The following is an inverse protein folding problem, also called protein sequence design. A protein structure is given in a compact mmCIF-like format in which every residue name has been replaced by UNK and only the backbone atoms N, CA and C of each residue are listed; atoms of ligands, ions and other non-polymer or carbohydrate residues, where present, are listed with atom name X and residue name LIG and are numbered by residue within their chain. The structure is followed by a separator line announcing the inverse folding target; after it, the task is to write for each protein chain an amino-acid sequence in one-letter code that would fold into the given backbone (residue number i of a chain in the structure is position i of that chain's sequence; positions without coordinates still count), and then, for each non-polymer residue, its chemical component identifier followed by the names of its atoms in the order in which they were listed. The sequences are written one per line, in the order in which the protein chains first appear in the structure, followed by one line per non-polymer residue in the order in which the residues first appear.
data_IF_317660133349
#
_entry.id   IF_317660133349
#
_cell.length_a   1.000
_cell.length_b   1.000
_cell.length_c   1.000
_cell.angle_alpha   90.00
_cell.angle_beta   90.00
_cell.angle_gamma   90.00
#
_symmetry.space_group_name_H-M   'P 1'
#
loop_
_entity.id
_entity.type
_entity.pdbx_description
1 polymer ?
#
# COMPACT_ATOMS: atom_id res chain seq x y z
N UNK A 1 -32.99 -6.91 13.91
CA UNK A 1 -34.02 -6.11 13.99
C UNK A 1 -34.75 -6.46 15.28
N UNK A 2 -35.04 -8.23 15.45
CA UNK A 2 -35.93 -8.21 16.94
C UNK A 2 -35.09 -7.66 18.25
N UNK A 3 -33.97 -7.59 18.57
CA UNK A 3 -33.13 -6.57 20.20
C UNK A 3 -33.94 -5.23 19.75
N UNK A 4 -33.80 -4.29 18.83
CA UNK A 4 -34.46 -2.84 19.04
C UNK A 4 -35.97 -2.81 19.57
N UNK A 5 -36.84 -4.16 18.95
CA UNK A 5 -38.17 -3.96 19.45
C UNK A 5 -38.56 -4.17 20.76
N UNK A 6 -37.60 -4.99 21.09
CA UNK A 6 -37.40 -6.08 22.50
C UNK A 6 -37.26 -4.63 23.57
N UNK A 7 -36.48 -3.52 23.10
CA UNK A 7 -36.04 -2.57 24.10
C UNK A 7 -36.67 -1.52 24.26
N UNK A 8 -37.27 -0.80 23.20
CA UNK A 8 -38.57 0.06 22.73
C UNK A 8 -40.01 -0.53 23.94
N UNK A 9 -40.55 -2.05 23.76
CA UNK A 9 -41.30 -2.29 24.42
C UNK A 9 -41.02 -2.89 25.86
N UNK A 10 -39.68 -3.09 26.38
CA UNK A 10 -39.21 -2.81 27.69
C UNK A 10 -39.52 -1.79 28.80
N UNK A 11 -39.16 -0.61 27.44
CA UNK A 11 -39.37 0.74 28.75
C UNK A 11 -40.88 0.98 28.55
N UNK A 12 -41.60 0.79 27.71
CA UNK A 12 -42.64 1.10 27.99
C UNK A 12 -43.63 0.61 28.64
N UNK A 13 -43.26 -0.80 28.73
CA UNK A 13 -44.07 -1.82 29.71
C UNK A 13 -43.54 -1.12 31.35
N UNK A 14 -42.25 -0.65 31.37
CA UNK A 14 -41.59 0.01 32.33
C UNK A 14 -42.16 1.22 33.40
N UNK A 15 -41.97 2.43 32.03
CA UNK A 15 -42.64 3.89 32.21
C UNK A 15 -44.28 2.91 32.82
N UNK A 16 -44.97 2.20 32.23
CA UNK A 16 -46.12 2.13 32.45
C UNK A 16 -46.54 1.37 33.62
N UNK A 17 -45.41 0.27 34.21
CA UNK A 17 -45.44 -0.45 35.45
C UNK A 17 -45.45 0.56 36.62
N UNK A 18 -44.51 1.63 36.86
CA UNK A 18 -44.21 2.77 37.50
C UNK A 18 -45.23 3.46 37.46
N UNK A 19 -46.05 3.79 36.55
CA UNK A 19 -46.98 4.72 36.96
C UNK A 19 -48.43 4.09 37.29
N UNK A 20 -48.80 3.19 36.99
CA UNK A 20 -50.24 2.64 37.26
C UNK A 20 -50.05 2.46 39.45
N UNK A 21 -49.26 2.44 40.00
CA UNK A 21 -49.20 2.51 41.49
C UNK A 21 -48.92 3.45 42.08
N UNK A 22 -48.37 4.79 41.32
CA UNK A 22 -48.48 5.56 41.35
C UNK A 22 -49.69 7.58 41.60
N UNK A 23 -50.36 6.90 40.77
CA UNK A 23 -51.75 7.18 40.50
C UNK A 23 -52.94 6.92 41.18
N UNK A 24 -52.64 5.72 41.63
CA UNK A 24 -53.31 5.18 42.74
C UNK A 24 -53.28 5.51 43.97
N UNK A 25 -52.11 5.81 44.68
CA UNK A 25 -51.28 6.28 46.18
C UNK A 25 -52.03 8.00 46.23
N UNK A 26 -52.00 8.65 45.24
CA UNK A 26 -51.86 10.02 45.51
C UNK A 26 -52.84 10.91 44.66
N UNK A 27 -54.29 11.31 45.59
CA UNK A 27 -55.22 11.75 44.83
C UNK A 27 -55.14 13.35 44.94
N UNK A 28 -54.37 13.92 45.80
CA UNK A 28 -54.41 15.14 45.99
C UNK A 28 -53.16 16.45 44.52
N UNK A 29 -52.31 15.46 44.35
CA UNK A 29 -51.78 16.27 43.29
C UNK A 29 -51.66 15.46 41.63
N UNK A 30 -52.53 15.22 41.05
CA UNK A 30 -52.68 14.71 40.05
C UNK A 30 -52.22 15.10 38.69
N UNK A 31 -52.59 16.54 38.77
CA UNK A 31 -52.33 17.52 38.14
C UNK A 31 -50.35 17.27 37.30
N UNK A 32 -49.33 17.37 38.63
CA UNK A 32 -48.06 17.56 38.43
C UNK A 32 -47.62 15.98 37.77
N UNK A 33 -48.16 14.78 38.58
CA UNK A 33 -47.43 13.66 37.94
C UNK A 33 -48.16 13.52 36.23
N UNK A 34 -49.46 14.09 36.24
CA UNK A 34 -49.67 13.52 34.66
C UNK A 34 -48.47 14.21 34.00
N UNK A 35 -48.05 15.65 34.28
CA UNK A 35 -47.39 16.30 33.74
C UNK A 35 -45.93 15.62 33.43
N UNK A 36 -45.62 15.17 34.50
CA UNK A 36 -43.90 14.63 34.77
C UNK A 36 -44.34 13.36 33.97
N UNK A 37 -45.03 12.34 33.65
CA UNK A 37 -45.46 11.28 33.01
C UNK A 37 -45.33 11.62 31.73
N UNK A 38 -46.45 12.74 30.94
CA UNK A 38 -46.54 13.22 29.27
C UNK A 38 -45.30 13.93 29.23
N UNK A 39 -44.13 14.36 30.20
CA UNK A 39 -42.94 14.93 29.43
C UNK A 39 -41.84 13.43 29.43
N UNK A 40 -41.81 12.72 30.13
CA UNK A 40 -41.20 11.60 30.28
C UNK A 40 -41.50 10.26 28.79
N UNK A 41 -43.06 10.53 28.69
CA UNK A 41 -43.70 9.55 27.90
C UNK A 41 -43.01 10.34 26.35
N UNK A 42 -43.19 11.78 26.25
CA UNK A 42 -42.63 12.33 25.05
C UNK A 42 -41.12 12.79 24.39
N UNK A 43 -40.34 12.42 25.88
CA UNK A 43 -38.95 12.34 25.57
C UNK A 43 -38.44 10.88 24.96
N UNK A 44 -38.82 10.13 25.56
CA UNK A 44 -38.96 8.58 24.70
C UNK A 44 -39.42 8.37 23.54
N UNK A 45 -40.70 9.01 23.38
CA UNK A 45 -41.19 8.82 21.84
C UNK A 45 -39.82 9.72 20.91
N UNK A 46 -39.54 10.63 21.34
CA UNK A 46 -38.45 11.67 20.70
C UNK A 46 -37.02 10.91 20.56
N UNK A 47 -37.08 10.34 21.19
CA UNK A 47 -35.09 9.68 21.49
C UNK A 47 -35.50 8.47 20.22
N UNK A 48 -36.36 7.47 20.81
CA UNK A 48 -36.90 6.54 19.62
C UNK A 48 -37.08 6.79 17.72
N UNK A 49 -37.59 8.52 17.96
CA UNK A 49 -37.85 8.71 16.16
C UNK A 49 -36.74 9.21 15.80
N UNK A 50 -35.72 10.06 16.62
CA UNK A 50 -34.15 10.36 16.41
C UNK A 50 -33.40 8.89 15.81
N UNK A 51 -33.26 8.11 17.48
CA UNK A 51 -32.48 6.88 17.08
C UNK A 51 -32.52 6.15 15.61
N UNK A 52 -33.91 6.16 15.37
CA UNK A 52 -33.91 5.19 13.75
C UNK A 52 -33.69 6.05 12.89
N UNK A 53 -33.94 7.70 12.71
CA UNK A 53 -33.98 8.18 11.88
C UNK A 53 -31.84 8.23 12.02
N UNK A 54 -30.85 8.12 12.89
CA UNK A 54 -29.73 7.55 13.13
C UNK A 54 -29.35 6.14 12.44
N UNK A 55 -30.18 5.24 12.97
CA UNK A 55 -30.05 3.94 12.16
C UNK A 55 -30.06 3.46 10.81
N UNK A 56 -31.07 4.64 10.26
CA UNK A 56 -31.15 4.72 8.79
C UNK A 56 -29.97 5.50 8.52
N UNK A 57 -28.54 4.88 8.36
CA UNK A 57 -27.17 5.71 7.73
C UNK A 57 -27.51 5.77 6.52
N UNK A 58 -27.99 6.78 6.10
CA UNK A 58 -27.67 7.17 4.42
C UNK A 58 -26.63 6.00 3.74
N UNK A 59 -27.69 5.63 3.00
CA UNK A 59 -27.26 4.66 2.52
C UNK A 59 -26.02 4.69 1.51
N UNK A 60 -24.93 3.95 1.05
CA UNK A 60 -23.97 4.32 0.40
C UNK A 60 -24.16 4.64 -0.80
N UNK A 61 -24.96 4.77 -1.39
CA UNK A 61 -25.15 5.81 -2.46
C UNK A 61 -25.68 7.45 -2.35
N UNK A 62 -25.42 7.52 -0.91
CA UNK A 62 -25.53 9.36 -0.93
C UNK A 62 -23.90 9.76 -0.66
N UNK A 63 -22.74 8.61 -0.51
CA UNK A 63 -21.40 9.22 -0.33
C UNK A 63 -21.35 9.98 -1.70
N UNK A 64 -20.37 10.91 -1.76
CA UNK A 64 -20.23 11.93 -3.06
C UNK A 64 -18.78 10.72 -3.38
N UNK A 65 -18.50 10.51 -4.61
CA UNK A 65 -17.40 9.72 -5.02
C UNK A 65 -16.35 10.49 -4.72
N UNK A 66 -16.36 11.32 -4.48
CA UNK A 66 -15.12 12.15 -3.63
C UNK A 66 -14.84 12.15 -2.18
N UNK A 67 -15.86 11.55 -1.59
CA UNK A 67 -15.80 11.21 -0.16
C UNK A 67 -15.43 9.91 0.08
N UNK A 68 -14.97 9.03 -0.72
CA UNK A 68 -14.72 7.64 -0.86
C UNK A 68 -12.82 8.05 -0.55
N UNK A 69 -13.10 7.57 0.93
CA UNK A 69 -11.10 7.67 1.47
C UNK A 69 -10.74 7.03 0.13
N UNK A 70 -9.72 7.81 -0.80
CA UNK A 70 -9.00 6.78 -1.60
C UNK A 70 -8.66 5.64 -1.31
N UNK A 71 -9.03 4.74 -2.41
CA UNK A 71 -8.76 3.26 -2.05
C UNK A 71 -6.65 3.50 -2.07
N UNK A 72 -6.10 2.96 -1.32
CA UNK A 72 -4.92 2.92 -1.06
C UNK A 72 -4.39 2.12 -2.51
N UNK A 73 -3.81 2.58 -3.83
CA UNK A 73 -3.54 1.47 -4.72
C UNK A 73 -2.54 0.44 -4.43
N UNK A 74 -3.54 -1.07 -4.51
CA UNK A 74 -3.08 -1.95 -3.98
C UNK A 74 -1.83 -2.21 -4.00
N UNK A 75 -1.02 -3.30 -3.72
CA UNK A 75 0.23 -3.31 -3.88
C UNK A 75 0.79 -3.46 -5.03
N UNK A 76 1.54 -3.28 -5.81
CA UNK A 76 2.11 -3.10 -7.15
C UNK A 76 2.55 -4.90 -7.45
N UNK A 77 1.59 -5.63 -8.71
CA UNK A 77 1.83 -6.44 -8.91
C UNK A 77 3.71 -6.63 -9.45
N UNK A 78 4.05 -7.68 -8.61
CA UNK A 78 5.70 -8.51 -8.87
C UNK A 78 5.86 -8.29 -10.41
N UNK A 79 6.56 -7.71 -11.05
CA UNK A 79 6.79 -8.02 -12.52
C UNK A 79 7.74 -8.84 -12.10
N UNK A 80 7.51 -9.87 -12.94
CA UNK A 80 8.34 -11.07 -13.14
C UNK A 80 9.72 -10.93 -14.00
N UNK A 81 9.99 -9.71 -14.29
CA UNK A 81 11.37 -9.45 -14.93
C UNK A 81 12.25 -8.70 -14.22
N UNK A 82 11.50 -7.68 -12.99
CA UNK A 82 12.19 -7.18 -12.11
C UNK A 82 12.35 -8.51 -11.13
N UNK A 83 11.86 -9.42 -10.32
CA UNK A 83 12.51 -10.99 -9.75
C UNK A 83 13.63 -11.40 -10.15
N UNK A 84 13.86 -11.59 -12.08
CA UNK A 84 14.25 -11.90 -12.82
C UNK A 84 16.01 -11.02 -12.50
N UNK A 85 15.76 -9.85 -12.70
CA UNK A 85 17.01 -8.79 -12.55
C UNK A 85 17.49 -9.11 -10.87
N UNK A 86 16.83 -8.93 -10.13
CA UNK A 86 16.89 -8.78 -8.62
C UNK A 86 17.89 -9.83 -8.59
N UNK A 87 17.67 -11.63 -8.96
CA UNK A 87 18.19 -12.74 -8.48
C UNK A 87 19.23 -12.48 -9.36
N UNK A 88 19.59 -11.94 -10.40
CA UNK A 88 20.59 -12.18 -11.28
C UNK A 88 21.66 -10.88 -10.29
N UNK A 89 21.70 -10.28 -10.09
CA UNK A 89 22.07 -8.97 -9.21
C UNK A 89 22.59 -9.68 -7.87
N UNK A 90 21.97 -10.58 -7.48
CA UNK A 90 22.35 -11.43 -6.23
C UNK A 90 23.16 -12.48 -6.25
N UNK A 91 23.31 -13.11 -7.28
CA UNK A 91 24.33 -14.59 -7.50
C UNK A 91 25.36 -13.41 -8.46
N UNK A 92 25.08 -12.70 -9.06
CA UNK A 92 26.31 -11.75 -9.52
C UNK A 92 27.01 -11.27 -8.19
N UNK A 93 27.15 -10.17 -7.44
CA UNK A 93 27.40 -10.37 -5.90
C UNK A 93 27.91 -11.61 -5.19
N UNK A 94 27.41 -12.40 -4.94
CA UNK A 94 27.71 -13.77 -4.71
C UNK A 94 28.99 -14.28 -4.97
N UNK A 95 29.63 -14.19 -6.13
CA UNK A 95 30.77 -14.85 -6.62
C UNK A 95 30.93 -14.58 -7.91
N UNK A 96 32.25 -14.77 -8.29
CA UNK A 96 33.19 -14.53 -9.32
C UNK A 96 32.73 -14.54 -11.03
N UNK A 97 32.20 -15.89 -10.76
CA UNK A 97 32.02 -16.89 -11.60
C UNK A 97 30.53 -16.35 -12.30
N UNK A 98 29.95 -16.44 -11.71
CA UNK A 98 27.78 -15.70 -11.84
C UNK A 98 28.14 -14.77 -12.38
N UNK A 99 29.15 -14.23 -11.80
CA UNK A 99 29.42 -12.55 -12.14
C UNK A 99 29.55 -12.46 -13.82
N UNK A 100 30.91 -13.44 -14.13
CA UNK A 100 30.78 -13.33 -15.50
C UNK A 100 30.37 -13.85 -16.48
N UNK A 101 29.32 -14.87 -15.62
CA UNK A 101 28.65 -15.71 -16.92
C UNK A 101 27.00 -15.31 -16.88
N UNK A 102 26.76 -14.59 -15.65
CA UNK A 102 25.50 -14.26 -15.78
C UNK A 102 24.89 -12.44 -15.51
N UNK A 103 25.65 -11.79 -14.94
CA UNK A 103 25.48 -10.55 -14.63
C UNK A 103 26.40 -9.69 -16.10
N UNK A 104 27.69 -10.04 -16.34
CA UNK A 104 28.60 -9.74 -17.41
C UNK A 104 28.21 -9.72 -18.68
N UNK A 105 27.29 -10.27 -19.18
CA UNK A 105 26.48 -10.37 -20.45
C UNK A 105 25.38 -9.06 -20.49
N UNK A 106 25.15 -8.95 -19.68
CA UNK A 106 23.80 -8.09 -19.70
C UNK A 106 24.08 -6.76 -19.57
N UNK A 107 25.39 -6.15 -18.28
CA UNK A 107 26.07 -5.12 -18.33
C UNK A 107 26.81 -4.86 -19.74
N UNK A 108 27.35 -6.02 -20.46
CA UNK A 108 27.85 -5.76 -22.06
C UNK A 108 27.10 -4.71 -22.86
N UNK A 109 25.40 -5.74 -22.88
CA UNK A 109 24.53 -5.57 -23.76
C UNK A 109 24.11 -4.05 -23.57
N UNK A 110 23.81 -3.52 -22.55
CA UNK A 110 23.50 -2.29 -22.18
C UNK A 110 25.12 -1.38 -22.24
N UNK A 111 25.56 -1.27 -21.96
CA UNK A 111 27.21 -0.82 -22.19
C UNK A 111 27.18 -0.68 -23.76
N UNK A 112 27.53 -1.54 -25.02
CA UNK A 112 27.08 -1.81 -25.84
C UNK A 112 26.01 -0.49 -26.83
N UNK A 113 24.46 -1.03 -26.38
CA UNK A 113 23.49 -0.23 -26.88
C UNK A 113 23.75 1.17 -26.36
N UNK A 114 24.05 1.65 -25.24
CA UNK A 114 24.30 3.22 -24.76
C UNK A 114 25.41 3.50 -25.75
N UNK A 115 26.64 3.22 -26.34
CA UNK A 115 27.30 3.51 -26.87
C UNK A 115 27.31 3.55 -28.50
N UNK A 116 26.24 2.74 -28.46
CA UNK A 116 26.05 3.07 -30.01
C UNK A 116 24.91 3.99 -30.37
N UNK A 117 24.04 3.79 -28.98
CA UNK A 117 23.11 4.74 -29.70
C UNK A 117 22.96 6.76 -28.88
N UNK A 118 24.33 6.49 -28.37
CA UNK A 118 24.53 8.16 -28.35
C UNK A 118 25.48 8.29 -28.77
N UNK A 119 26.61 7.62 -28.99
CA UNK A 119 28.01 8.17 -29.85
C UNK A 119 28.41 7.31 -31.07
N UNK A 120 27.62 6.32 -31.15
CA UNK A 120 27.69 5.32 -33.15
C UNK A 120 29.44 4.58 -32.34
N UNK A 121 29.58 4.12 -31.02
CA UNK A 121 30.56 3.45 -31.46
C UNK A 121 30.42 1.73 -30.47
N UNK A 122 31.08 1.00 -31.24
CA UNK A 122 30.87 0.01 -31.24
C UNK A 122 31.51 -0.58 -30.36
N UNK A 123 31.42 -1.25 -29.33
CA UNK A 123 32.12 -1.63 -27.64
C UNK A 123 33.25 -2.63 -28.45
N UNK A 124 33.47 -3.42 -29.21
CA UNK A 124 34.30 -3.96 -29.47
C UNK A 124 34.94 -3.84 -30.61
N UNK A 125 34.53 -2.65 -31.21
CA UNK A 125 35.26 -2.29 -32.54
C UNK A 125 35.96 -1.12 -32.49
N UNK A 126 35.81 -0.72 -31.24
CA UNK A 126 36.26 0.98 -31.06
C UNK A 126 36.64 0.92 -29.38
N UNK A 127 37.49 -0.32 -29.11
CA UNK A 127 37.78 -0.55 -27.62
C UNK A 127 38.58 0.87 -26.97
N UNK A 128 39.59 1.76 -27.26
CA UNK A 128 40.11 2.59 -26.76
C UNK A 128 39.10 3.88 -26.72
N UNK A 129 38.55 4.21 -27.64
CA UNK A 129 37.13 5.15 -27.18
C UNK A 129 36.41 4.65 -26.19
N UNK A 130 35.61 3.27 -26.43
CA UNK A 130 34.92 3.05 -25.46
C UNK A 130 35.47 3.20 -23.93
N UNK A 131 36.75 2.48 -23.66
CA UNK A 131 37.04 2.54 -22.56
C UNK A 131 37.45 4.35 -22.34
N UNK A 132 37.31 4.95 -22.79
CA UNK A 132 37.49 6.58 -22.73
C UNK A 132 36.72 6.98 -22.06
N UNK A 133 35.01 6.56 -22.60
CA UNK A 133 33.97 7.34 -22.25
C UNK A 133 33.44 6.02 -20.96
N UNK A 134 33.55 4.78 -21.06
CA UNK A 134 33.11 3.96 -19.96
C UNK A 134 33.88 4.46 -18.70
N UNK A 135 34.98 4.98 -18.78
CA UNK A 135 36.04 4.93 -17.38
C UNK A 135 36.84 3.36 -17.29
N UNK A 136 37.86 3.58 -16.40
CA UNK A 136 38.64 2.42 -16.31
C UNK A 136 37.85 1.17 -15.49
N UNK A 137 37.13 1.31 -14.11
CA UNK A 137 36.45 0.95 -13.78
C UNK A 137 35.34 -0.12 -14.33
N UNK A 138 34.73 0.78 -15.58
CA UNK A 138 33.21 0.24 -15.96
C UNK A 138 34.18 -0.82 -17.41
N UNK A 139 34.80 -0.24 -17.61
CA UNK A 139 35.95 -1.14 -18.95
C UNK A 139 36.47 -2.26 -18.48
N UNK A 140 37.11 -2.58 -17.37
CA UNK A 140 37.33 -4.03 -16.86
C UNK A 140 36.34 -4.95 -16.86
N UNK A 141 34.88 -4.50 -16.15
CA UNK A 141 33.92 -5.16 -16.29
C UNK A 141 33.26 -5.97 -17.75
N UNK A 142 33.21 -5.08 -18.89
CA UNK A 142 32.58 -5.21 -19.76
C UNK A 142 33.77 -5.56 -21.04
N UNK A 143 35.04 -5.31 -20.93
CA UNK A 143 36.02 -5.45 -21.95
C UNK A 143 35.88 -7.23 -22.23
N UNK A 144 36.23 -7.59 -23.36
CA UNK A 144 36.27 -8.71 -24.35
C UNK A 144 36.95 -9.91 -23.76
N UNK A 145 38.04 -9.66 -23.47
CA UNK A 145 39.07 -10.59 -23.09
C UNK A 145 39.40 -10.15 -20.97
N UNK A 146 38.16 -10.19 -20.55
CA UNK A 146 38.30 -10.21 -19.12
C UNK A 146 38.20 -11.98 -18.90
N UNK A 147 39.21 -12.31 -18.19
CA UNK A 147 39.39 -13.57 -17.49
C UNK A 147 38.03 -14.13 -16.94
N UNK A 148 38.18 -15.18 -16.65
CA UNK A 148 37.07 -16.11 -15.98
C UNK A 148 37.35 -16.07 -14.37
N UNK A 149 36.84 -15.71 -13.85
CA UNK A 149 37.27 -15.48 -12.25
C UNK A 149 37.05 -17.00 -11.35
N UNK A 150 37.80 -17.25 -10.46
CA UNK A 150 37.58 -18.60 -9.38
C UNK A 150 36.23 -18.13 -8.84
N UNK A 151 35.20 -19.41 -8.54
CA UNK A 151 33.79 -19.87 -8.61
C UNK A 151 34.03 -19.38 -6.82
N UNK A 152 34.75 -19.48 -6.29
CA UNK A 152 34.68 -18.68 -4.85
C UNK A 152 35.92 -17.49 -4.98
N UNK A 153 35.77 -16.89 -5.66
CA UNK A 153 35.99 -15.69 -5.74
C UNK A 153 34.96 -14.47 -5.37
N UNK A 154 35.39 -13.27 -5.09
CA UNK A 154 34.24 -12.17 -4.67
C UNK A 154 33.61 -11.94 -5.71
N UNK A 155 32.63 -12.16 -5.56
CA UNK A 155 31.18 -11.30 -6.58
C UNK A 155 31.28 -9.92 -6.82
N UNK A 156 30.52 -8.88 -7.70
CA UNK A 156 30.66 -7.61 -7.78
C UNK A 156 29.48 -7.14 -6.92
N UNK A 157 30.38 -6.19 -5.37
CA UNK A 157 28.84 -5.99 -4.27
C UNK A 157 27.94 -5.07 -4.93
N UNK A 158 26.52 -5.33 -4.39
CA UNK A 158 25.94 -4.24 -4.96
C UNK A 158 25.80 -2.87 -5.15
N UNK A 159 26.47 -2.31 -4.36
CA UNK A 159 27.25 -0.62 -4.18
C UNK A 159 27.94 -0.14 -5.07
N UNK A 160 29.17 -1.23 -5.80
CA UNK A 160 29.37 -1.23 -6.99
C UNK A 160 29.07 -1.69 -8.05
N UNK A 161 28.02 -2.07 -8.35
CA UNK A 161 27.26 -1.96 -9.48
C UNK A 161 26.51 -1.43 -9.72
N UNK A 162 25.72 -0.60 -8.70
CA UNK A 162 25.07 0.80 -8.80
C UNK A 162 25.94 1.98 -8.95
N UNK A 163 26.96 1.98 -8.93
CA UNK A 163 28.11 3.14 -9.10
C UNK A 163 28.04 2.66 -10.33
N UNK A 164 28.86 1.86 -11.16
CA UNK A 164 28.67 1.58 -12.66
C UNK A 164 27.35 1.45 -13.26
N UNK A 165 26.11 1.43 -12.72
CA UNK A 165 25.14 1.35 -13.15
C UNK A 165 25.00 2.87 -13.67
N UNK A 166 25.25 3.60 -12.61
CA UNK A 166 24.76 5.32 -12.71
C UNK A 166 25.77 5.76 -13.61
N UNK A 167 27.13 5.17 -14.30
CA UNK A 167 27.81 5.83 -15.23
C UNK A 167 27.62 5.35 -16.72
N UNK A 168 26.54 4.31 -16.88
CA UNK A 168 26.02 3.40 -17.63
C UNK A 168 24.56 4.76 -17.99
N UNK A 169 24.30 4.88 -17.14
CA UNK A 169 22.83 6.27 -17.28
C UNK A 169 23.20 7.63 -17.75
N UNK A 170 24.33 7.69 -17.61
CA UNK A 170 24.85 9.00 -17.60
C UNK A 170 25.39 9.18 -18.97
N UNK A 171 25.77 8.14 -19.73
CA UNK A 171 26.49 8.31 -20.83
C UNK A 171 25.29 8.37 -22.27
#
# INVERSE_FOLDING_TARGET
MRGRFFRVATAISFATAILLPLVVLVPSRRTLFVGIYELVLAGIAIGTLVGSFRAFQPEAWMRSPFERAREKPGRPQAIAELDRIDRLVVLGAANEFDLHYRLRPLLRQIAGERLYGRYGLELDRDPDRARALLGEGLWELVRPEREVGRRSGPGLPAADLAEHVALLEQL
#
